data_IF_673594929058
#
_entry.id   IF_673594929058
#
_cell.length_a   1.000
_cell.length_b   1.000
_cell.length_c   1.000
_cell.angle_alpha   90.00
_cell.angle_beta   90.00
_cell.angle_gamma   90.00
#
_symmetry.space_group_name_H-M   'P 1'
#
loop_
_entity.id
_entity.type
_entity.pdbx_description
1 polymer ?
#
# COMPACT_ATOMS: atom_id res chain seq x y z
N UNK A 1 -0.59 3.75 21.24
CA UNK A 1 -0.56 4.93 19.71
C UNK A 1 -2.04 4.85 19.27
N UNK A 2 -3.10 5.75 18.57
CA UNK A 2 -3.69 5.20 18.32
C UNK A 2 -3.56 5.63 16.72
N UNK A 3 -4.67 4.39 15.78
CA UNK A 3 -3.83 4.10 14.55
C UNK A 3 -4.26 5.49 13.69
N UNK A 4 -4.65 6.79 13.83
CA UNK A 4 -4.65 7.83 13.62
C UNK A 4 -3.18 8.37 13.71
N UNK A 5 -2.72 8.40 15.04
CA UNK A 5 -1.33 9.25 15.18
C UNK A 5 -0.44 8.39 14.22
N UNK A 6 -0.34 6.91 14.22
CA UNK A 6 0.26 6.01 13.71
C UNK A 6 0.25 6.67 11.70
N UNK A 7 -0.72 6.85 11.22
CA UNK A 7 -0.66 6.87 10.45
C UNK A 7 -0.31 8.78 10.05
N UNK A 8 -0.89 9.71 10.74
CA UNK A 8 0.15 10.68 10.41
C UNK A 8 1.77 10.33 10.76
N UNK A 9 2.41 10.37 11.14
CA UNK A 9 3.58 9.48 11.57
C UNK A 9 4.09 9.03 10.03
N UNK A 10 3.28 7.80 9.55
CA UNK A 10 3.31 7.43 8.22
C UNK A 10 3.88 8.55 6.70
N UNK A 11 2.66 9.09 6.74
CA UNK A 11 2.13 10.50 5.84
C UNK A 11 3.55 11.01 6.57
N UNK A 12 3.80 11.95 7.23
CA UNK A 12 5.17 12.44 7.44
C UNK A 12 6.38 12.00 7.24
N UNK A 13 6.29 10.61 7.50
CA UNK A 13 7.79 10.21 7.36
C UNK A 13 8.60 10.02 5.61
N UNK A 14 7.04 10.61 4.92
CA UNK A 14 7.15 10.46 3.89
C UNK A 14 7.41 11.51 2.79
N UNK A 15 7.29 12.83 3.49
CA UNK A 15 6.63 14.23 3.11
C UNK A 15 5.45 14.37 2.28
N UNK A 16 4.38 13.57 2.68
CA UNK A 16 2.79 13.91 2.39
C UNK A 16 1.88 14.31 3.61
N UNK A 17 1.67 15.55 3.50
CA UNK A 17 0.11 16.13 4.28
C UNK A 17 -0.67 15.02 4.41
N UNK A 18 -0.92 14.39 5.44
CA UNK A 18 -2.24 13.35 5.38
C UNK A 18 -3.09 14.28 4.93
N UNK A 19 -3.54 15.09 5.45
CA UNK A 19 -4.91 16.15 4.91
C UNK A 19 -4.87 16.25 3.37
N UNK A 20 -4.28 16.42 2.60
CA UNK A 20 -4.34 16.38 1.12
C UNK A 20 -4.66 15.07 0.56
N UNK A 21 -4.64 13.85 1.33
CA UNK A 21 -5.01 12.89 0.75
C UNK A 21 -6.35 12.22 1.34
N UNK A 22 -6.36 12.67 2.67
CA UNK A 22 -7.34 12.13 3.36
C UNK A 22 -8.80 12.99 2.82
N UNK A 23 -8.71 14.06 2.35
CA UNK A 23 -10.29 15.13 1.98
C UNK A 23 -10.59 14.52 0.45
N UNK A 24 -9.94 13.67 0.06
CA UNK A 24 -10.31 13.49 -1.87
C UNK A 24 -10.90 11.51 -1.27
N UNK A 25 -12.20 11.90 -1.81
CA UNK A 25 -12.92 10.69 -1.48
C UNK A 25 -13.19 9.86 -2.94
N UNK A 26 -12.16 10.55 -4.40
CA UNK A 26 -12.10 10.28 -5.83
C UNK A 26 -10.65 9.48 -5.47
N UNK A 27 -10.25 9.11 -4.03
CA UNK A 27 -8.97 8.18 -4.45
C UNK A 27 -8.83 7.40 -3.60
N UNK A 28 -8.55 6.16 -3.89
CA UNK A 28 -8.37 4.76 -2.74
C UNK A 28 -7.14 4.51 -2.47
N UNK A 29 -7.39 4.54 -1.19
CA UNK A 29 -6.16 4.50 -0.07
C UNK A 29 -6.27 3.54 0.46
N UNK A 30 -5.20 2.64 0.77
CA UNK A 30 -5.02 1.31 1.65
C UNK A 30 -4.04 1.55 2.48
N UNK A 31 -3.59 1.73 3.91
CA UNK A 31 -2.79 1.75 4.93
C UNK A 31 -2.37 0.67 5.54
N UNK A 32 -1.06 0.53 5.50
CA UNK A 32 -0.97 -0.64 6.62
C UNK A 32 0.59 -0.06 7.52
N UNK A 33 0.55 -0.67 8.26
CA UNK A 33 1.27 -0.59 9.42
C UNK A 33 1.85 -1.90 9.83
N UNK A 34 3.70 -2.32 9.80
CA UNK A 34 3.55 -3.97 10.01
C UNK A 34 2.93 -4.41 9.39
N UNK A 35 2.22 -5.49 10.64
CA UNK A 35 1.35 -6.60 10.08
C UNK A 35 -0.53 -5.97 10.23
N UNK A 36 -0.41 -4.79 10.67
CA UNK A 36 -1.57 -3.93 10.90
C UNK A 36 -2.44 -3.20 9.63
N UNK A 37 -3.62 -3.92 9.26
CA UNK A 37 -4.22 -2.79 8.02
C UNK A 37 -4.92 -1.33 9.14
N UNK A 38 -4.50 -0.21 8.76
CA UNK A 38 -4.89 0.87 9.61
C UNK A 38 -6.22 1.61 9.15
N UNK A 39 -6.12 1.53 7.55
CA UNK A 39 -7.51 2.03 6.80
C UNK A 39 -7.23 1.39 5.78
N UNK A 40 -8.66 1.27 5.22
CA UNK A 40 -9.03 1.30 3.65
C UNK A 40 -10.21 2.43 3.17
N UNK A 41 -10.17 2.89 2.19
CA UNK A 41 -10.99 3.88 1.36
C UNK A 41 -10.87 3.24 -0.09
N UNK A 42 -12.40 3.02 -0.06
CA UNK A 42 -12.46 2.32 -1.98
C UNK A 42 -13.35 3.27 -2.25
N UNK A 43 -12.86 3.29 -4.10
CA UNK A 43 -13.86 3.81 -5.43
C UNK A 43 -14.75 3.07 -5.49
N UNK A 44 -15.89 3.45 -6.41
CA UNK A 44 -16.71 2.23 -6.96
C UNK A 44 -15.84 1.47 -8.28
N UNK A 45 -16.17 -0.06 -8.14
CA UNK A 45 -15.17 -0.75 -8.70
C UNK A 45 -13.76 -1.22 -8.69
N UNK A 46 -13.76 -0.68 -7.18
CA UNK A 46 -12.53 -1.35 -6.53
C UNK A 46 -12.90 -2.29 -5.32
N UNK A 47 -12.23 -3.25 -5.01
CA UNK A 47 -12.11 -4.30 -4.30
C UNK A 47 -11.08 -4.64 -3.72
N UNK A 48 -11.42 -4.38 -2.21
CA UNK A 48 -10.15 -4.83 -1.49
C UNK A 48 -10.16 -5.67 -0.23
N UNK A 49 -9.87 -6.56 -0.15
CA UNK A 49 -9.58 -7.49 1.02
C UNK A 49 -8.32 -8.16 1.45
N UNK A 50 -8.02 -7.40 2.86
CA UNK A 50 -7.07 -7.27 3.33
C UNK A 50 -7.32 -8.06 4.71
N UNK A 51 -5.80 -9.04 4.99
CA UNK A 51 -6.09 -9.98 6.30
C UNK A 51 -4.25 -9.37 7.17
N UNK A 52 -4.54 -9.33 8.26
CA UNK A 52 -3.40 -9.85 9.02
C UNK A 52 -2.80 -11.05 9.19
N UNK A 53 -1.17 -11.05 9.28
CA UNK A 53 -0.94 -12.57 9.72
C UNK A 53 0.30 -11.56 10.79
N UNK A 54 1.17 -13.04 11.48
CA UNK A 54 1.82 -12.62 12.39
C UNK A 54 3.09 -11.97 11.78
N UNK A 55 3.58 -11.96 10.86
CA UNK A 55 4.87 -11.09 10.25
C UNK A 55 4.56 -10.28 9.27
N UNK A 56 3.01 -9.87 9.10
CA UNK A 56 3.05 -9.24 8.23
C UNK A 56 1.43 -9.20 7.43
N UNK A 57 0.77 -8.86 6.41
CA UNK A 57 -0.28 -9.17 5.60
C UNK A 57 -0.71 -9.75 4.55
N UNK A 58 -2.06 -10.26 4.03
CA UNK A 58 -2.33 -10.74 3.00
C UNK A 58 -3.17 -9.82 1.88
N UNK A 59 -3.38 -9.76 0.83
CA UNK A 59 -3.87 -8.06 0.39
C UNK A 59 -4.75 -9.01 -0.98
N UNK A 60 -5.67 -8.84 -1.04
CA UNK A 60 -6.39 -8.88 -2.58
C UNK A 60 -6.82 -7.83 -3.12
N UNK A 61 -6.31 -6.81 -3.99
CA UNK A 61 -6.48 -5.65 -4.72
C UNK A 61 -7.09 -6.11 -6.18
N UNK A 62 -8.65 -6.23 -5.97
CA UNK A 62 -9.00 -6.04 -7.95
C UNK A 62 -10.21 -4.98 -7.81
N UNK A 63 -10.03 -5.27 -9.26
CA UNK A 63 -10.67 -3.78 -10.49
C UNK A 63 -11.50 -4.63 -10.89
N UNK A 64 -12.68 -4.54 -10.67
CA UNK A 64 -13.66 -5.06 -11.99
C UNK A 64 -13.78 -4.50 -13.15
N UNK A 65 -14.34 -5.80 -14.25
CA UNK A 65 -14.20 -5.69 -15.81
C UNK A 65 -14.77 -4.40 -16.13
N UNK A 66 -14.30 -3.47 -17.21
CA UNK A 66 -14.45 -2.31 -17.55
C UNK A 66 -14.45 -1.31 -16.61
N UNK A 67 -14.28 -1.34 -15.28
CA UNK A 67 -13.89 -0.10 -14.49
C UNK A 67 -12.62 0.69 -14.96
N UNK A 68 -12.46 2.04 -15.00
CA UNK A 68 -11.59 2.79 -15.13
C UNK A 68 -11.62 4.01 -13.83
N UNK A 69 -10.00 3.28 -13.38
CA UNK A 69 -9.81 4.27 -12.38
C UNK A 69 -9.30 5.78 -12.35
N UNK A 70 -10.01 6.82 -12.42
CA UNK A 70 -9.61 7.88 -13.28
C UNK A 70 -8.12 8.51 -11.94
N UNK A 71 -7.93 7.64 -10.74
CA UNK A 71 -6.95 8.31 -9.58
C UNK A 71 -6.18 6.82 -9.81
N UNK A 72 -4.82 6.91 -9.35
CA UNK A 72 -4.36 5.77 -9.03
C UNK A 72 -4.52 5.25 -7.49
N UNK A 73 -4.56 4.25 -7.04
CA UNK A 73 -4.92 3.53 -6.00
C UNK A 73 -3.53 3.84 -4.85
N UNK A 74 -3.61 4.61 -3.78
CA UNK A 74 -2.26 4.69 -2.65
C UNK A 74 -2.50 3.69 -1.78
N UNK A 75 -1.43 2.77 -2.07
CA UNK A 75 -0.90 2.07 -0.99
C UNK A 75 0.06 2.32 -0.17
N UNK A 76 0.21 2.48 1.10
CA UNK A 76 0.96 2.71 2.11
C UNK A 76 1.81 1.74 2.94
N UNK A 77 2.59 1.18 2.49
CA UNK A 77 3.61 0.13 3.68
C UNK A 77 4.57 0.91 4.75
N UNK A 78 3.59 0.84 6.09
CA UNK A 78 4.65 1.40 6.78
C UNK A 78 5.02 0.19 7.77
N UNK A 79 6.73 0.82 7.97
CA UNK A 79 7.38 0.34 9.01
C UNK A 79 8.18 0.99 10.36
N UNK A 80 7.21 1.66 11.24
CA UNK A 80 7.64 2.43 12.33
C UNK A 80 9.07 1.84 13.14
N UNK A 81 8.72 0.96 13.52
CA UNK A 81 9.92 0.15 14.29
C UNK A 81 11.48 0.02 14.04
N UNK A 82 12.41 -0.04 14.64
CA UNK A 82 13.62 0.01 14.29
C UNK A 82 14.06 -1.22 13.68
N UNK A 83 13.42 -2.55 14.30
CA UNK A 83 13.48 -4.12 13.88
C UNK A 83 12.56 -4.45 13.27
N UNK A 84 12.15 -5.43 12.41
CA UNK A 84 11.15 -6.35 12.43
C UNK A 84 11.08 -7.23 11.24
N UNK A 85 10.05 -7.64 10.47
CA UNK A 85 9.84 -8.71 9.48
C UNK A 85 8.37 -8.18 9.25
N UNK A 86 8.51 -7.60 7.47
CA UNK A 86 7.59 -7.48 6.84
C UNK A 86 6.68 -7.86 5.70
N UNK A 87 6.26 -9.46 5.70
CA UNK A 87 6.03 -10.09 4.90
C UNK A 87 4.10 -9.99 4.29
N UNK A 88 4.48 -9.61 2.87
CA UNK A 88 2.96 -8.66 2.16
C UNK A 88 3.12 -9.92 1.40
N UNK A 89 2.00 -10.91 1.46
CA UNK A 89 1.30 -11.81 -0.15
C UNK A 89 0.37 -10.91 -0.35
N UNK A 90 0.46 -10.41 -1.46
CA UNK A 90 -0.29 -9.22 -2.49
C UNK A 90 -0.93 -9.92 -3.71
N UNK A 91 -1.95 -9.59 -3.83
CA UNK A 91 -2.84 -10.47 -5.31
C UNK A 91 -3.22 -9.23 -5.79
N UNK A 92 -3.04 -8.69 -6.84
CA UNK A 92 -3.38 -7.37 -8.26
C UNK A 92 -4.44 -8.25 -9.31
N UNK A 93 -5.93 -8.26 -9.14
CA UNK A 93 -6.31 -8.54 -10.25
C UNK A 93 -7.33 -7.27 -10.90
N UNK A 94 -6.73 -7.36 -12.81
CA UNK A 94 -7.07 -6.32 -13.21
C UNK A 94 -8.01 -6.84 -14.02
N UNK A 95 -9.41 -6.80 -13.79
CA UNK A 95 -10.31 -7.08 -14.76
C UNK A 95 -10.21 -6.99 -16.50
N UNK A 96 -10.92 -7.46 -17.27
CA UNK A 96 -10.86 -7.07 -18.54
C UNK A 96 -11.67 -5.52 -19.06
N UNK A 97 -10.56 -4.70 -19.99
CA UNK A 97 -10.90 -3.59 -20.32
C UNK A 97 -10.70 -2.68 -19.41
N UNK A 98 -10.73 -2.90 -17.94
CA UNK A 98 -10.22 -2.24 -16.78
C UNK A 98 -8.86 -1.61 -17.17
N UNK A 99 -8.80 -0.36 -16.38
CA UNK A 99 -7.87 0.56 -16.05
C UNK A 99 -7.64 1.00 -14.95
N UNK A 100 -6.36 0.50 -14.38
CA UNK A 100 -5.97 1.40 -13.47
C UNK A 100 -4.30 1.40 -12.47
N UNK A 101 -4.12 2.35 -11.94
CA UNK A 101 -2.80 2.51 -11.28
C UNK A 101 -2.47 2.52 -9.88
N UNK A 102 -1.34 1.91 -9.30
CA UNK A 102 -0.63 1.79 -7.79
C UNK A 102 0.03 2.97 -8.08
N UNK A 103 0.10 3.48 -6.79
CA UNK A 103 1.39 4.09 -5.79
C UNK A 103 1.67 3.68 -4.77
N UNK A 104 2.57 3.25 -4.71
CA UNK A 104 3.19 2.27 -3.36
C UNK A 104 3.98 3.48 -2.41
N UNK A 105 3.60 3.40 -1.46
CA UNK A 105 4.85 4.47 -0.34
C UNK A 105 4.98 3.13 0.57
N UNK A 106 6.25 2.97 0.44
CA UNK A 106 6.86 2.48 1.27
C UNK A 106 7.76 2.80 2.86
N UNK A 107 7.55 2.61 3.72
CA UNK A 107 8.41 4.22 4.31
C UNK A 107 8.85 3.31 5.60
N UNK A 108 10.49 3.62 6.11
CA UNK A 108 11.02 2.82 6.87
C UNK A 108 12.05 3.85 8.00
N UNK A 109 11.40 5.08 8.52
CA UNK A 109 12.09 5.91 8.96
C UNK A 109 13.20 5.49 10.08
N UNK A 110 12.87 4.01 11.14
CA UNK A 110 13.82 4.17 12.15
C UNK A 110 14.49 2.71 11.55
N UNK A 111 14.69 2.72 10.44
CA UNK A 111 14.91 1.12 10.33
C UNK A 111 16.27 0.61 10.44
N UNK A 112 17.15 -0.32 11.65
CA UNK A 112 18.56 -0.29 11.47
C UNK A 112 18.11 -2.13 11.38
N UNK A 113 17.26 -2.85 11.55
CA UNK A 113 17.33 -3.97 11.08
C UNK A 113 15.87 -4.72 10.84
N UNK A 114 15.23 -4.17 9.48
CA UNK A 114 14.21 -4.63 8.76
C UNK A 114 14.30 -5.26 7.33
N UNK A 115 13.38 -6.43 7.36
CA UNK A 115 13.34 -7.27 6.10
C UNK A 115 11.57 -6.96 5.60
N UNK A 116 11.71 -5.96 4.68
CA UNK A 116 10.41 -5.44 3.98
C UNK A 116 10.49 -6.96 2.68
N UNK A 117 9.78 -7.57 2.43
CA UNK A 117 9.19 -9.31 1.86
C UNK A 117 8.18 -9.31 0.67
N UNK A 118 8.06 -9.01 -0.35
CA UNK A 118 6.43 -8.92 -1.11
C UNK A 118 6.76 -10.12 -2.00
N UNK A 119 5.58 -10.68 -2.25
CA UNK A 119 5.64 -12.00 -3.03
C UNK A 119 4.53 -11.47 -3.35
N UNK A 120 4.30 -11.19 -4.49
CA UNK A 120 3.34 -10.00 -5.24
C UNK A 120 2.60 -11.01 -6.53
N UNK A 121 1.76 -11.12 -6.90
CA UNK A 121 1.11 -12.04 -8.26
C UNK A 121 0.19 -10.67 -8.50
N UNK A 122 0.35 -10.51 -10.25
CA UNK A 122 -0.60 -10.05 -10.69
C UNK A 122 -1.18 -10.82 -12.21
N UNK A 123 -2.94 -10.27 -12.05
CA UNK A 123 -2.83 -10.73 -13.40
C UNK A 123 -3.48 -9.97 -13.94
N UNK A 124 -3.59 -9.93 -15.16
CA UNK A 124 -4.13 -8.50 -16.39
C UNK A 124 -5.23 -9.27 -17.25
N UNK A 125 -6.20 -9.19 -17.05
CA UNK A 125 -7.30 -8.98 -17.54
C UNK A 125 -7.52 -8.52 -19.49
N UNK A 126 -8.01 -9.72 -20.55
CA UNK A 126 -8.05 -9.05 -22.04
C UNK A 126 -8.58 -7.38 -22.15
N UNK A 127 -7.33 -6.92 -22.66
CA UNK A 127 -7.83 -5.44 -22.59
C UNK A 127 -7.30 -4.64 -22.08
N UNK A 128 -7.11 -5.01 -20.58
CA UNK A 128 -7.12 -3.98 -19.51
C UNK A 128 -5.67 -3.30 -19.28
N UNK A 129 -5.15 -2.45 -18.50
CA UNK A 129 -4.35 -1.36 -18.47
C UNK A 129 -3.98 -1.45 -17.12
N UNK A 130 -2.76 -1.95 -16.99
CA UNK A 130 -2.16 -1.64 -15.69
C UNK A 130 -0.75 -0.48 -15.03
N UNK A 131 -0.73 -0.11 -14.48
CA UNK A 131 0.67 0.96 -14.16
C UNK A 131 0.65 0.80 -12.59
N UNK A 132 2.66 0.63 -12.25
CA UNK A 132 2.97 0.87 -11.18
C UNK A 132 3.80 1.50 -10.83
N UNK A 133 3.98 2.59 -9.80
CA UNK A 133 4.95 2.59 -9.03
C UNK A 133 5.08 2.84 -8.17
N UNK A 134 6.40 3.22 -7.33
CA UNK A 134 6.76 2.40 -5.97
C UNK A 134 7.63 3.21 -5.47
N UNK A 135 7.62 4.39 -4.68
CA UNK A 135 8.83 4.48 -3.55
C UNK A 135 9.32 4.37 -2.36
N UNK A 136 10.20 4.11 -2.01
CA UNK A 136 10.60 3.85 -0.85
C UNK A 136 11.81 5.05 0.61
N UNK A 137 11.34 4.90 0.94
CA UNK A 137 11.88 6.54 2.15
C UNK A 137 12.34 5.40 2.93
N UNK A 138 13.49 5.96 3.18
CA UNK A 138 14.55 5.31 4.04
C UNK A 138 14.94 6.08 5.33
N UNK A 139 15.40 5.88 6.90
CA UNK A 139 15.80 6.28 7.57
C UNK A 139 17.14 6.45 7.25
N UNK A 140 18.28 7.47 8.29
CA UNK A 140 19.47 7.88 8.00
C UNK A 140 20.24 6.41 8.07
N UNK A 141 20.05 5.38 8.89
CA UNK A 141 20.66 4.35 8.70
C UNK A 141 20.25 3.20 8.14
N UNK A 142 19.56 3.32 7.15
CA UNK A 142 19.71 2.44 6.00
C UNK A 142 18.96 1.19 5.52
N UNK A 143 19.17 0.80 7.38
CA UNK A 143 18.67 -1.01 7.55
C UNK A 143 17.76 -1.51 7.17
N UNK A 144 17.52 -1.21 5.98
CA UNK A 144 16.24 -2.48 5.37
C UNK A 144 16.72 -3.24 4.43
N UNK A 145 16.28 -4.43 4.35
CA UNK A 145 16.40 -5.44 3.15
C UNK A 145 15.10 -5.17 2.60
N UNK A 146 15.14 -5.05 1.44
CA UNK A 146 13.69 -5.00 0.77
C UNK A 146 14.03 -6.46 -0.44
N UNK A 147 12.96 -7.45 -0.71
CA UNK A 147 13.27 -8.84 -1.02
C UNK A 147 11.50 -8.73 -1.92
#
# INVERSE_FOLDING_TARGET
>A
MSDRSLLEQLYQSIGVNPHDLWGRLDVARIEIHANRVLGVHLVPGLEVEAESRAEGIAATIAVRPGTRLEHPVQVCFGMIPDNGVQQIELRIEIGADARAGVVAHCTFPNARNIRHEMNAALEIGPGAEYAYFERHVHGAEGGVLVI
#
